data_IF_894119714375
#
_entry.id   IF_894119714375
#
_cell.length_a   1.000
_cell.length_b   1.000
_cell.length_c   1.000
_cell.angle_alpha   90.00
_cell.angle_beta   90.00
_cell.angle_gamma   90.00
#
_symmetry.space_group_name_H-M   'P 1'
#
loop_
_entity.id
_entity.type
_entity.pdbx_description
1 polymer ?
#
# COMPACT_ATOMS: atom_id res chain seq x y z
N UNK A 1 44.15 -80.45 38.33
CA UNK A 1 44.33 -78.89 37.97
C UNK A 1 44.92 -78.97 36.71
N UNK A 2 43.90 -77.69 35.80
CA UNK A 2 43.55 -77.21 34.32
C UNK A 2 42.73 -76.02 34.41
N UNK A 3 42.94 -74.69 34.64
CA UNK A 3 42.44 -73.79 34.82
C UNK A 3 41.87 -73.10 33.28
N UNK A 4 40.92 -73.61 33.02
CA UNK A 4 40.28 -72.94 31.73
C UNK A 4 40.10 -71.63 31.95
N UNK A 5 40.94 -70.45 31.50
CA UNK A 5 40.94 -68.73 31.18
C UNK A 5 40.12 -68.69 30.07
N UNK A 6 38.61 -68.44 30.73
CA UNK A 6 37.93 -67.42 29.81
C UNK A 6 38.39 -66.61 29.21
N UNK A 7 38.50 -65.94 28.10
CA UNK A 7 38.96 -64.80 27.77
C UNK A 7 37.73 -64.21 26.84
N UNK A 8 37.11 -63.37 28.18
CA UNK A 8 36.25 -62.45 27.74
C UNK A 8 36.15 -61.21 26.43
N UNK A 9 35.86 -61.67 25.47
CA UNK A 9 35.78 -60.64 24.22
C UNK A 9 34.80 -59.86 24.56
N UNK A 10 35.34 -58.52 25.29
CA UNK A 10 34.60 -57.51 24.77
C UNK A 10 34.13 -56.65 23.72
N UNK A 11 33.11 -57.24 23.32
CA UNK A 11 32.66 -57.11 21.96
C UNK A 11 31.97 -55.24 22.10
N UNK A 12 32.87 -54.59 22.18
CA UNK A 12 32.93 -53.16 21.88
C UNK A 12 32.21 -52.73 20.38
N UNK A 13 30.76 -52.54 21.02
CA UNK A 13 30.01 -51.85 19.61
C UNK A 13 30.72 -51.09 18.63
N UNK A 14 30.92 -51.37 17.51
CA UNK A 14 31.17 -50.24 16.86
C UNK A 14 30.33 -49.23 16.39
N UNK A 15 30.33 -48.01 17.14
CA UNK A 15 29.48 -46.77 16.83
C UNK A 15 29.28 -46.82 15.81
N UNK A 16 28.79 -46.98 14.77
CA UNK A 16 28.52 -46.00 13.65
C UNK A 16 28.79 -45.08 14.21
N UNK A 17 29.96 -44.06 13.58
CA UNK A 17 29.45 -42.55 13.55
C UNK A 17 28.85 -42.30 12.04
N UNK A 18 27.57 -41.76 12.27
CA UNK A 18 27.30 -41.84 11.30
C UNK A 18 27.81 -40.20 10.95
N UNK A 19 27.65 -40.37 9.62
CA UNK A 19 28.74 -39.23 9.11
C UNK A 19 27.13 -37.95 8.40
N UNK A 20 27.68 -36.98 8.99
CA UNK A 20 25.99 -36.04 8.73
C UNK A 20 26.35 -34.62 9.26
N UNK A 21 25.84 -33.70 8.60
CA UNK A 21 25.63 -32.39 9.04
C UNK A 21 24.90 -32.27 10.42
N UNK A 22 25.30 -31.57 11.22
CA UNK A 22 24.41 -31.05 13.05
C UNK A 22 24.26 -29.97 12.56
N UNK A 23 23.18 -29.72 12.89
CA UNK A 23 22.14 -28.04 12.64
C UNK A 23 20.79 -27.78 13.59
N UNK A 24 21.08 -26.83 14.41
CA UNK A 24 19.83 -27.12 15.52
C UNK A 24 19.79 -27.93 16.32
N UNK A 25 20.48 -28.77 16.75
CA UNK A 25 20.62 -29.99 17.09
C UNK A 25 19.77 -31.01 16.60
N UNK A 26 19.43 -31.12 15.34
CA UNK A 26 19.24 -32.32 14.31
C UNK A 26 20.67 -32.61 13.65
N UNK A 27 20.61 -34.09 13.35
CA UNK A 27 21.22 -34.70 12.42
C UNK A 27 21.11 -35.14 11.12
N UNK A 28 21.75 -34.87 9.90
CA UNK A 28 20.97 -34.48 8.98
C UNK A 28 22.21 -35.39 7.82
N UNK A 29 21.44 -36.59 6.97
CA UNK A 29 22.06 -37.02 5.93
C UNK A 29 22.96 -35.94 4.75
N UNK A 30 24.03 -36.84 4.12
CA UNK A 30 24.48 -36.07 3.14
C UNK A 30 23.39 -35.92 1.71
N UNK A 31 23.80 -34.49 1.04
CA UNK A 31 22.14 -34.31 0.19
C UNK A 31 20.99 -34.13 0.79
N UNK A 32 20.57 -34.55 2.14
CA UNK A 32 18.96 -34.16 2.85
C UNK A 32 18.83 -32.62 2.86
N UNK A 33 17.94 -32.32 2.93
CA UNK A 33 17.22 -30.53 2.69
C UNK A 33 15.95 -31.06 3.28
N UNK A 34 15.95 -29.68 4.16
CA UNK A 34 14.78 -29.69 5.24
C UNK A 34 14.49 -28.19 5.36
N UNK A 35 13.54 -28.04 5.88
CA UNK A 35 13.02 -26.55 5.77
C UNK A 35 13.26 -25.67 7.07
N UNK A 36 14.02 -23.93 6.86
CA UNK A 36 14.60 -23.16 8.14
C UNK A 36 13.72 -22.36 8.21
N UNK A 37 12.72 -22.17 9.56
CA UNK A 37 12.11 -20.81 9.61
C UNK A 37 11.31 -20.53 8.89
N UNK A 38 10.55 -21.61 8.19
CA UNK A 38 9.79 -21.75 6.70
C UNK A 38 9.67 -21.15 5.85
N UNK A 39 11.02 -20.02 5.72
CA UNK A 39 11.55 -19.54 4.55
C UNK A 39 12.49 -19.41 3.46
N UNK A 40 13.23 -20.68 4.16
CA UNK A 40 14.55 -21.31 3.67
C UNK A 40 14.11 -22.72 3.19
N UNK A 41 15.02 -23.26 2.21
CA UNK A 41 15.11 -24.48 1.80
C UNK A 41 17.01 -24.51 2.44
N UNK A 42 17.29 -25.48 3.21
CA UNK A 42 18.64 -26.18 3.77
C UNK A 42 18.93 -27.51 2.72
N UNK A 43 20.54 -27.46 2.60
CA UNK A 43 20.86 -28.54 2.21
C UNK A 43 22.30 -29.25 3.06
N UNK A 44 22.54 -30.10 3.26
CA UNK A 44 24.01 -30.64 4.04
C UNK A 44 24.43 -31.64 2.83
N UNK A 45 25.92 -30.88 2.96
CA UNK A 45 26.90 -31.24 1.87
C UNK A 45 27.92 -31.77 2.69
N UNK A 46 28.47 -33.11 2.20
CA UNK A 46 29.66 -33.57 2.64
C UNK A 46 30.67 -33.74 1.73
N UNK A 47 31.93 -34.04 1.99
CA UNK A 47 32.74 -33.46 1.27
C UNK A 47 33.59 -34.70 1.05
N UNK A 48 34.42 -34.72 0.02
CA UNK A 48 35.67 -36.22 0.01
C UNK A 48 36.33 -36.69 1.22
N UNK A 49 36.61 -35.18 1.81
CA UNK A 49 37.73 -35.41 2.79
C UNK A 49 36.61 -35.65 4.49
N UNK A 50 35.67 -35.74 4.65
CA UNK A 50 34.86 -35.99 5.45
C UNK A 50 33.86 -34.48 5.94
N UNK A 51 34.54 -33.58 5.74
CA UNK A 51 34.45 -32.42 5.83
C UNK A 51 32.53 -31.82 5.51
N UNK A 52 31.76 -31.12 6.56
CA UNK A 52 30.73 -31.16 6.26
C UNK A 52 30.23 -29.79 6.08
N UNK A 53 29.16 -29.15 5.63
CA UNK A 53 28.41 -27.69 6.13
C UNK A 53 26.93 -27.89 5.60
N UNK A 54 26.52 -26.69 5.92
CA UNK A 54 25.06 -26.74 5.73
C UNK A 54 24.90 -25.67 4.65
N UNK A 55 23.69 -25.50 4.06
CA UNK A 55 23.76 -24.19 3.56
C UNK A 55 22.55 -23.92 2.82
N UNK A 56 22.00 -22.51 2.67
CA UNK A 56 20.48 -22.43 1.85
C UNK A 56 20.50 -22.74 0.48
N UNK A 57 20.38 -23.21 -0.37
CA UNK A 57 20.13 -23.70 -2.01
C UNK A 57 18.62 -23.04 -2.21
N UNK A 58 16.87 -22.31 -1.67
CA UNK A 58 16.26 -21.93 -1.90
C UNK A 58 15.80 -20.94 -0.70
N UNK A 59 14.91 -20.43 -0.87
CA UNK A 59 13.95 -19.15 -0.77
C UNK A 59 12.52 -20.26 -0.53
N UNK A 60 11.43 -19.95 0.07
CA UNK A 60 10.27 -20.31 0.04
C UNK A 60 9.35 -19.34 0.38
N UNK A 61 8.60 -18.78 -0.76
CA UNK A 61 7.35 -17.84 -0.12
C UNK A 61 5.80 -18.07 0.48
N UNK A 62 5.71 -17.25 1.03
CA UNK A 62 4.45 -17.47 2.20
C UNK A 62 3.59 -18.54 1.83
N UNK A 63 3.26 -19.10 0.11
CA UNK A 63 2.58 -20.54 -0.08
C UNK A 63 3.31 -21.21 -0.21
N UNK A 64 4.93 -21.45 -0.03
CA UNK A 64 5.53 -22.51 -0.17
C UNK A 64 6.05 -22.78 -1.05
N UNK A 65 5.79 -21.91 -2.25
CA UNK A 65 6.76 -22.24 -3.62
C UNK A 65 8.16 -21.90 -3.40
N UNK A 66 9.25 -22.89 -4.09
CA UNK A 66 10.53 -23.19 -3.62
C UNK A 66 10.92 -22.09 -5.29
N UNK A 67 11.90 -21.18 -4.39
CA UNK A 67 12.78 -19.96 -5.48
C UNK A 67 14.31 -20.81 -5.36
N UNK A 68 14.82 -20.90 -6.63
CA UNK A 68 17.12 -21.18 -6.16
C UNK A 68 17.46 -20.31 -5.72
N UNK A 69 18.30 -19.85 -5.18
CA UNK A 69 19.14 -19.12 -4.90
C UNK A 69 20.22 -18.18 -6.21
N UNK A 70 18.95 -16.86 -6.31
CA UNK A 70 19.53 -15.61 -7.05
C UNK A 70 18.57 -16.17 -8.26
N UNK A 71 17.36 -16.83 -7.93
CA UNK A 71 16.22 -16.91 -8.31
C UNK A 71 15.38 -15.85 -8.26
N UNK A 72 14.02 -15.68 -9.13
CA UNK A 72 12.91 -14.86 -9.06
C UNK A 72 11.57 -15.49 -9.53
N UNK A 73 10.66 -15.32 -8.60
CA UNK A 73 9.45 -15.76 -9.15
C UNK A 73 7.98 -15.12 -9.10
N UNK A 74 7.30 -14.89 -10.10
CA UNK A 74 6.43 -13.93 -10.22
C UNK A 74 4.91 -14.89 -9.88
N UNK A 75 4.07 -14.03 -8.74
CA UNK A 75 2.88 -14.80 -8.04
C UNK A 75 2.03 -13.59 -7.86
N UNK A 76 0.85 -13.36 -9.11
CA UNK A 76 0.15 -12.56 -8.75
C UNK A 76 0.67 -11.18 -9.45
N UNK A 77 0.19 -10.07 -8.89
CA UNK A 77 1.23 -8.30 -9.01
C UNK A 77 2.77 -8.64 -8.13
N UNK A 78 2.39 -10.13 -7.58
CA UNK A 78 4.17 -10.32 -6.77
C UNK A 78 5.17 -10.36 -7.62
N UNK A 79 6.83 -10.23 -7.23
CA UNK A 79 7.78 -10.35 -7.77
C UNK A 79 8.58 -11.16 -6.39
N UNK A 80 9.02 -12.19 -6.46
CA UNK A 80 9.79 -13.14 -5.25
C UNK A 80 10.97 -12.65 -5.68
N UNK A 81 11.82 -12.54 -4.79
CA UNK A 81 13.79 -12.50 -5.16
C UNK A 81 14.70 -13.23 -3.73
N UNK A 82 15.03 -14.64 -4.54
CA UNK A 82 15.63 -15.19 -3.38
C UNK A 82 17.15 -14.87 -3.93
N UNK A 83 17.79 -13.89 -2.55
CA UNK A 83 19.28 -12.98 -3.08
C UNK A 83 20.16 -13.32 -2.08
N UNK A 84 21.18 -13.94 -2.65
CA UNK A 84 22.42 -14.45 -1.93
C UNK A 84 23.43 -13.02 -1.88
N UNK A 85 23.87 -12.04 -0.80
CA UNK A 85 24.47 -11.36 -1.37
C UNK A 85 25.74 -11.19 -0.68
N UNK A 86 26.92 -10.61 -1.07
CA UNK A 86 28.26 -10.31 -0.70
C UNK A 86 29.22 -11.02 0.40
N UNK A 87 28.12 -10.77 2.01
CA UNK A 87 28.28 -11.17 3.11
C UNK A 87 28.11 -12.43 3.11
N UNK A 88 27.46 -13.31 2.27
CA UNK A 88 26.74 -14.77 2.65
C UNK A 88 25.50 -14.62 3.17
N UNK A 89 25.08 -13.39 3.38
CA UNK A 89 23.36 -13.54 3.78
C UNK A 89 22.33 -13.99 2.65
N UNK A 90 21.48 -14.95 2.94
CA UNK A 90 20.35 -15.64 2.14
C UNK A 90 18.99 -14.29 2.53
N UNK A 91 18.46 -13.98 1.50
CA UNK A 91 17.37 -12.71 1.42
C UNK A 91 15.81 -13.23 0.75
N UNK A 92 14.83 -13.62 0.84
CA UNK A 92 13.55 -13.26 0.53
C UNK A 92 13.06 -11.93 0.68
N UNK A 93 12.69 -11.25 -0.79
CA UNK A 93 12.50 -9.99 -0.93
C UNK A 93 11.44 -10.13 -1.72
N UNK A 94 10.27 -9.43 -1.30
CA UNK A 94 9.07 -9.26 -1.72
C UNK A 94 9.29 -7.69 -2.44
N UNK A 95 8.82 -7.60 -3.95
CA UNK A 95 8.51 -6.19 -4.81
C UNK A 95 7.47 -6.62 -5.50
N UNK A 96 6.81 -5.69 -6.66
CA UNK A 96 5.94 -6.10 -7.56
C UNK A 96 6.61 -5.61 -8.79
N UNK A 97 6.14 -7.06 -10.01
CA UNK A 97 6.57 -7.36 -10.90
C UNK A 97 5.74 -6.19 -12.30
N UNK A 98 6.20 -6.43 -12.80
CA UNK A 98 6.41 -5.24 -13.95
C UNK A 98 4.85 -5.78 -15.22
N UNK A 99 4.19 -6.40 -14.79
CA UNK A 99 3.56 -7.12 -15.04
C UNK A 99 2.27 -7.03 -13.94
N UNK A 100 2.62 -6.87 -13.12
CA UNK A 100 0.80 -6.36 -12.13
C UNK A 100 0.22 -5.74 -12.74
N UNK A 101 -1.00 -6.38 -12.33
CA UNK A 101 -2.45 -6.02 -12.98
C UNK A 101 -3.18 -4.77 -11.95
N UNK A 102 -3.51 -3.69 -12.37
CA UNK A 102 -4.31 -2.73 -11.46
C UNK A 102 -5.84 -3.13 -10.89
N UNK A 103 -5.86 -2.18 -10.11
CA UNK A 103 -7.66 -2.17 -9.57
C UNK A 103 -8.46 -2.64 -10.52
N UNK A 104 -9.01 -3.95 -10.67
CA UNK A 104 -9.99 -4.14 -11.60
C UNK A 104 -9.61 -5.40 -12.70
N UNK A 105 -8.42 -5.47 -12.35
CA UNK A 105 -7.64 -6.84 -13.10
C UNK A 105 -7.24 -6.29 -14.67
N UNK A 106 -6.99 -5.47 -14.63
CA UNK A 106 -6.08 -4.53 -16.16
C UNK A 106 -5.28 -4.91 -15.65
N UNK A 107 -4.90 -4.90 -17.37
CA UNK A 107 -3.38 -5.48 -17.94
C UNK A 107 -2.57 -4.38 -18.17
N UNK A 108 -1.27 -4.27 -17.94
CA UNK A 108 -0.07 -3.06 -18.50
C UNK A 108 -0.61 -2.68 -19.87
N UNK A 109 -0.48 -1.60 -20.18
CA UNK A 109 -1.42 -0.83 -21.23
C UNK A 109 -2.81 -0.82 -21.48
N UNK A 110 -3.37 -1.41 -20.63
CA UNK A 110 -4.82 -1.36 -20.73
C UNK A 110 -5.65 -0.07 -20.14
N UNK A 111 -6.48 0.31 -20.87
CA UNK A 111 -6.97 1.50 -20.87
C UNK A 111 -8.54 1.53 -20.30
N UNK A 112 -9.45 1.94 -19.37
CA UNK A 112 -10.79 1.76 -18.96
C UNK A 112 -11.04 3.49 -18.52
N UNK A 113 -12.78 3.36 -18.35
CA UNK A 113 -13.09 4.68 -17.92
C UNK A 113 -14.16 3.92 -16.79
N UNK A 114 -13.55 5.42 -15.81
CA UNK A 114 -14.29 4.63 -14.36
C UNK A 114 -15.54 6.12 -14.37
N UNK A 115 -16.47 6.40 -14.26
CA UNK A 115 -16.92 7.41 -14.26
C UNK A 115 -16.45 8.61 -15.12
N UNK A 116 -16.11 9.61 -14.72
CA UNK A 116 -15.75 11.11 -16.19
C UNK A 116 -14.20 10.80 -15.74
N UNK A 117 -13.10 9.80 -15.46
CA UNK A 117 -12.18 10.05 -16.00
C UNK A 117 -11.55 8.32 -16.44
N UNK A 118 -10.73 8.69 -18.01
CA UNK A 118 -9.63 7.67 -18.63
C UNK A 118 -8.56 7.17 -17.72
N UNK A 119 -8.05 6.04 -17.24
CA UNK A 119 -6.77 6.03 -16.59
C UNK A 119 -6.19 4.42 -17.48
N UNK A 120 -4.83 4.38 -17.78
CA UNK A 120 -3.61 3.53 -18.08
C UNK A 120 -3.34 2.69 -17.03
N UNK A 121 -3.30 1.55 -17.35
CA UNK A 121 -2.65 0.78 -15.77
C UNK A 121 -1.04 0.44 -16.78
N UNK A 122 0.02 1.47 -16.05
CA UNK A 122 1.47 1.23 -16.25
C UNK A 122 1.62 -0.17 -15.11
N UNK A 123 3.24 -0.28 -16.31
CA UNK A 123 3.75 -1.32 -15.68
C UNK A 123 4.03 -1.58 -13.80
N UNK A 124 3.80 -2.44 -13.13
CA UNK A 124 4.14 -2.46 -11.96
C UNK A 124 2.58 -1.88 -11.12
N UNK A 125 1.57 -2.43 -11.79
CA UNK A 125 0.29 -1.93 -11.29
C UNK A 125 -0.21 -0.47 -10.80
N UNK A 126 0.59 0.53 -11.33
CA UNK A 126 0.34 2.04 -11.31
C UNK A 126 -0.91 2.31 -12.09
N UNK A 127 -1.50 3.14 -11.69
CA UNK A 127 -2.12 4.25 -13.06
C UNK A 127 -2.46 5.41 -12.97
N UNK A 128 -2.60 5.73 -14.06
CA UNK A 128 -1.76 7.23 -15.01
C UNK A 128 -3.42 7.43 -15.58
N UNK A 129 -3.79 8.60 -15.08
CA UNK A 129 -5.13 9.70 -15.64
C UNK A 129 -4.70 9.92 -16.96
N UNK A 130 -5.33 9.53 -17.92
CA UNK A 130 -5.29 10.02 -19.29
C UNK A 130 -5.89 11.15 -20.04
N UNK A 131 -7.16 10.62 -19.33
CA UNK A 131 -8.47 11.98 -19.80
C UNK A 131 -9.61 12.23 -19.12
N UNK A 132 -10.13 12.92 -18.69
CA UNK A 132 -11.54 13.55 -18.38
C UNK A 132 -12.52 13.06 -19.14
N UNK A 133 -13.22 11.92 -19.08
CA UNK A 133 -14.83 11.91 -20.00
C UNK A 133 -16.04 12.66 -19.56
N UNK A 134 -16.43 13.50 -20.85
CA UNK A 134 -17.40 14.23 -20.39
C UNK A 134 -18.60 13.27 -20.88
N UNK A 135 -20.24 13.80 -20.37
CA UNK A 135 -21.12 12.86 -20.62
C UNK A 135 -21.55 12.22 -21.99
N UNK A 136 -20.82 12.94 -23.04
CA UNK A 136 -21.13 12.70 -24.52
C UNK A 136 -20.13 11.42 -25.12
N UNK A 137 -19.21 11.60 -24.24
CA UNK A 137 -18.34 10.50 -24.59
C UNK A 137 -17.02 11.20 -24.78
N UNK A 138 -16.86 12.17 -25.19
CA UNK A 138 -15.85 13.58 -25.42
C UNK A 138 -14.72 13.42 -24.34
N UNK A 139 -13.29 13.03 -24.77
CA UNK A 139 -12.20 12.79 -24.27
C UNK A 139 -11.65 14.07 -23.90
N UNK A 140 -11.39 14.72 -22.65
CA UNK A 140 -10.30 15.76 -22.42
C UNK A 140 -9.14 15.51 -21.36
N UNK A 141 -8.13 15.84 -22.30
CA UNK A 141 -6.60 15.12 -21.97
C UNK A 141 -6.60 15.89 -20.86
N UNK A 142 -5.52 15.13 -19.97
CA UNK A 142 -5.13 16.30 -18.87
C UNK A 142 -4.54 17.58 -18.85
N UNK A 143 -4.92 18.16 -18.31
CA UNK A 143 -4.48 19.81 -18.61
C UNK A 143 -4.66 19.98 -19.77
N UNK A 144 -5.59 19.52 -20.41
CA UNK A 144 -6.02 20.65 -21.92
C UNK A 144 -7.56 20.83 -21.69
N UNK A 145 -7.90 21.64 -22.14
CA UNK A 145 -9.10 22.57 -22.22
C UNK A 145 -10.01 22.47 -23.63
N UNK A 146 -11.23 21.80 -24.41
CA UNK A 146 -11.99 21.45 -25.13
C UNK A 146 -12.91 22.59 -25.30
N UNK A 147 -14.01 22.74 -26.21
CA UNK A 147 -15.18 23.38 -26.25
C UNK A 147 -16.06 21.94 -26.66
N UNK A 148 -16.79 21.68 -26.09
CA UNK A 148 -18.24 20.91 -26.16
C UNK A 148 -19.90 21.74 -25.97
N UNK A 149 -20.20 21.67 -27.13
CA UNK A 149 -21.65 22.23 -27.41
C UNK A 149 -21.96 23.64 -26.68
N UNK A 150 -20.55 24.46 -27.22
CA UNK A 150 -20.68 25.56 -26.16
C UNK A 150 -20.33 26.04 -24.75
N UNK A 151 -20.00 25.40 -24.41
CA UNK A 151 -19.41 24.60 -22.81
C UNK A 151 -17.62 24.37 -23.82
N UNK A 152 -16.83 25.33 -22.47
CA UNK A 152 -15.43 25.24 -22.42
C UNK A 152 -15.28 24.11 -21.01
N UNK A 153 -14.36 23.54 -21.42
CA UNK A 153 -14.24 22.10 -20.45
C UNK A 153 -13.10 21.69 -19.89
N UNK A 154 -12.56 22.10 -19.05
CA UNK A 154 -11.01 21.61 -18.57
C UNK A 154 -11.05 20.53 -17.97
N UNK A 155 -10.25 19.72 -18.31
CA UNK A 155 -9.65 18.51 -16.93
C UNK A 155 -8.20 19.17 -16.56
N UNK A 156 -8.40 19.14 -15.39
CA UNK A 156 -7.13 19.99 -14.57
C UNK A 156 -6.74 18.49 -13.17
N UNK A 157 -5.21 18.21 -13.32
CA UNK A 157 -4.80 17.19 -12.49
C UNK A 157 -3.44 17.84 -11.68
N UNK A 158 -3.82 17.57 -10.37
CA UNK A 158 -2.91 18.77 -9.47
C UNK A 158 -2.09 17.33 -8.91
N UNK A 159 -0.93 18.13 -8.43
CA UNK A 159 0.08 17.25 -7.92
C UNK A 159 -0.24 16.53 -6.68
N UNK A 160 -1.05 16.91 -6.06
CA UNK A 160 -1.74 16.07 -5.12
C UNK A 160 -2.22 15.11 -5.59
N UNK A 161 -2.65 14.75 -6.84
CA UNK A 161 -3.89 13.78 -7.07
C UNK A 161 -4.87 13.72 -7.15
N UNK A 162 -5.60 15.21 -7.05
CA UNK A 162 -6.85 15.57 -7.59
C UNK A 162 -6.86 15.79 -8.96
N UNK A 163 -8.00 15.48 -9.01
CA UNK A 163 -8.81 15.28 -10.77
C UNK A 163 -9.97 16.43 -11.01
N UNK A 164 -9.81 17.65 -11.22
CA UNK A 164 -10.85 18.41 -11.61
C UNK A 164 -11.31 18.59 -12.96
N UNK A 165 -12.38 17.90 -13.37
CA UNK A 165 -13.22 18.51 -14.80
C UNK A 165 -13.98 19.99 -14.24
N UNK A 166 -13.91 21.12 -14.82
CA UNK A 166 -14.42 22.36 -14.99
C UNK A 166 -15.13 22.98 -16.46
N UNK A 167 -16.77 22.76 -16.24
CA UNK A 167 -17.14 23.57 -17.82
C UNK A 167 -17.55 25.32 -17.12
N UNK A 168 -17.28 25.85 -18.05
CA UNK A 168 -17.69 27.33 -18.26
C UNK A 168 -18.40 27.41 -19.63
N UNK A 169 -19.23 28.45 -19.73
CA UNK A 169 -20.41 28.53 -20.94
C UNK A 169 -18.43 29.43 -21.89
N UNK A 170 -18.62 29.23 -23.06
CA UNK A 170 -17.67 29.64 -23.72
C UNK A 170 -18.25 31.71 -24.42
N UNK A 171 -19.29 32.03 -23.54
CA UNK A 171 -19.07 33.04 -23.81
C UNK A 171 -20.17 33.67 -22.93
N UNK A 172 -19.58 35.12 -21.94
CA UNK A 172 -19.86 36.27 -21.00
C UNK A 172 -18.70 36.90 -20.96
N UNK A 173 -18.96 38.38 -21.52
CA UNK A 173 -18.31 39.84 -21.49
C UNK A 173 -18.36 39.80 -19.93
N UNK A 174 -17.30 40.45 -19.42
CA UNK A 174 -17.15 40.69 -18.01
C UNK A 174 -18.49 41.71 -17.62
N UNK A 175 -19.44 41.43 -16.93
CA UNK A 175 -20.58 42.26 -16.02
C UNK A 175 -21.52 41.36 -16.60
N UNK A 176 -21.91 41.13 -14.86
CA UNK A 176 -23.59 40.73 -14.39
C UNK A 176 -23.68 40.21 -13.18
N UNK A 177 -24.07 41.27 -12.16
CA UNK A 177 -24.61 41.11 -11.32
C UNK A 177 -25.65 40.02 -10.88
N UNK A 178 -25.97 39.42 -9.43
CA UNK A 178 -27.30 39.12 -9.03
C UNK A 178 -27.88 37.91 -9.34
N UNK A 179 -27.01 36.70 -7.74
CA UNK A 179 -28.48 35.82 -7.53
C UNK A 179 -29.35 34.88 -8.25
N UNK A 180 -28.39 33.49 -8.38
CA UNK A 180 -29.08 32.39 -9.05
C UNK A 180 -28.29 31.49 -8.48
N UNK A 181 -28.32 30.64 -7.21
CA UNK A 181 -27.59 29.98 -6.84
C UNK A 181 -26.99 28.97 -7.26
N UNK A 182 -26.21 28.20 -8.46
CA UNK A 182 -25.32 27.06 -8.83
C UNK A 182 -23.51 27.09 -7.92
N UNK A 183 -23.30 26.41 -6.82
CA UNK A 183 -22.80 26.89 -6.34
C UNK A 183 -21.13 26.54 -6.41
N UNK A 184 -20.36 27.26 -7.52
CA UNK A 184 -19.16 27.63 -7.61
C UNK A 184 -18.54 28.21 -6.45
N UNK A 185 -16.93 27.25 -6.06
CA UNK A 185 -16.53 27.81 -4.92
C UNK A 185 -15.52 28.80 -6.05
N UNK A 186 -15.87 30.32 -6.61
CA UNK A 186 -14.33 31.25 -6.50
C UNK A 186 -13.48 31.01 -5.50
N UNK A 187 -12.36 30.01 -5.96
CA UNK A 187 -10.59 30.58 -5.93
C UNK A 187 -10.62 32.07 -6.00
N UNK A 188 -10.44 33.07 -5.44
CA UNK A 188 -9.88 34.36 -5.72
C UNK A 188 -8.17 34.53 -5.66
N UNK A 189 -7.43 34.34 -7.04
CA UNK A 189 -6.13 34.21 -7.02
C UNK A 189 -6.07 35.62 -6.59
N UNK A 190 -4.91 35.72 -5.04
CA UNK A 190 -4.60 37.27 -4.77
C UNK A 190 -3.25 37.21 -5.25
N UNK A 191 -2.94 37.89 -6.31
CA UNK A 191 -1.29 37.76 -6.73
C UNK A 191 -0.88 38.87 -5.63
N UNK A 192 0.37 37.91 -4.90
CA UNK A 192 0.85 38.93 -4.26
C UNK A 192 2.27 39.18 -4.86
N UNK A 193 2.79 39.89 -5.26
CA UNK A 193 4.10 40.19 -5.58
C UNK A 193 5.24 40.17 -4.46
N UNK A 194 5.62 38.70 -3.72
CA UNK A 194 7.17 38.87 -3.16
C UNK A 194 7.62 37.51 -3.14
N UNK A 195 8.31 36.79 -2.80
CA UNK A 195 9.89 35.68 -3.02
C UNK A 195 8.98 35.31 -0.89
N UNK A 196 8.94 34.07 -1.31
CA UNK A 196 8.92 33.18 -0.25
C UNK A 196 7.75 32.48 0.71
N UNK A 197 7.01 31.47 -0.21
CA UNK A 197 5.88 31.23 0.97
C UNK A 197 4.13 31.17 0.53
N UNK A 198 4.07 30.20 -0.34
CA UNK A 198 2.64 30.31 -0.66
C UNK A 198 1.80 29.95 0.45
N UNK A 199 1.26 30.40 1.03
CA UNK A 199 -0.09 29.51 2.29
C UNK A 199 -1.10 29.31 1.66
N UNK A 200 -1.53 28.02 1.28
CA UNK A 200 -3.12 27.27 1.15
C UNK A 200 -3.49 27.08 2.68
N UNK A 201 -5.11 27.69 2.75
CA UNK A 201 -5.56 27.40 3.32
C UNK A 201 -6.66 26.62 3.05
N UNK A 202 -7.55 25.55 3.75
CA UNK A 202 -8.12 25.22 3.62
C UNK A 202 -9.58 25.64 3.82
N UNK A 203 -10.63 24.79 3.12
CA UNK A 203 -11.90 25.33 2.94
C UNK A 203 -12.73 24.61 3.08
N UNK A 204 -14.16 24.52 4.55
CA UNK A 204 -15.15 23.56 5.02
C UNK A 204 -16.15 23.53 4.13
N UNK A 205 -17.39 22.55 4.54
CA UNK A 205 -18.61 22.47 3.75
C UNK A 205 -19.35 23.66 4.13
N UNK A 206 -18.72 24.83 4.66
CA UNK A 206 -19.81 25.92 4.70
C UNK A 206 -18.73 27.00 3.90
N UNK A 207 -18.18 26.74 2.88
CA UNK A 207 -17.23 27.45 2.66
C UNK A 207 -16.17 28.84 2.93
N UNK A 208 -16.29 27.86 4.46
CA UNK A 208 -14.83 29.04 5.18
C UNK A 208 -13.64 28.71 5.18
N UNK A 209 -12.95 29.79 4.69
CA UNK A 209 -11.73 29.53 4.75
C UNK A 209 -10.82 29.12 6.33
N UNK A 210 -10.21 28.36 6.46
CA UNK A 210 -9.74 27.46 7.71
C UNK A 210 -8.04 27.90 7.61
N UNK A 211 -7.62 28.30 8.58
CA UNK A 211 -5.83 28.60 8.19
C UNK A 211 -5.54 26.91 8.61
N UNK A 212 -4.25 27.21 8.33
CA UNK A 212 -3.50 25.66 9.30
C UNK A 212 -3.80 25.98 10.47
N UNK A 213 -3.63 24.41 11.07
CA UNK A 213 -3.98 24.07 12.30
C UNK A 213 -5.86 24.14 12.84
N UNK A 214 -6.43 25.05 12.03
CA UNK A 214 -8.05 25.21 12.10
C UNK A 214 -8.67 23.61 12.29
N UNK A 215 -9.69 23.41 13.38
CA UNK A 215 -10.21 22.39 13.52
C UNK A 215 -12.07 22.71 13.38
N UNK A 216 -12.76 21.82 12.57
CA UNK A 216 -13.95 21.82 12.60
C UNK A 216 -14.63 20.59 12.32
N UNK A 217 -15.77 20.80 12.38
CA UNK A 217 -16.95 19.86 12.04
C UNK A 217 -17.34 19.77 10.94
N UNK A 218 -17.61 18.82 10.16
CA UNK A 218 -17.89 18.63 8.68
C UNK A 218 -18.91 17.78 8.74
N UNK A 219 -20.22 17.82 7.54
CA UNK A 219 -21.33 16.85 7.97
C UNK A 219 -21.91 16.54 9.14
N UNK A 220 -21.76 17.34 10.46
CA UNK A 220 -22.05 17.14 11.52
C UNK A 220 -21.53 16.11 12.74
N UNK A 221 -20.67 15.10 11.78
CA UNK A 221 -20.16 13.70 11.91
C UNK A 221 -18.56 13.25 11.83
N UNK A 222 -17.90 14.53 11.08
CA UNK A 222 -16.35 14.45 11.09
C UNK A 222 -15.34 15.28 11.69
N UNK A 223 -14.71 15.56 12.69
CA UNK A 223 -13.34 16.58 12.82
C UNK A 223 -12.44 16.58 12.55
N UNK A 224 -11.88 17.41 11.26
CA UNK A 224 -11.31 17.89 10.22
C UNK A 224 -9.94 18.47 10.87
N UNK A 225 -8.95 18.67 11.01
CA UNK A 225 -7.59 19.68 11.18
C UNK A 225 -7.62 19.87 9.50
N UNK A 226 -7.18 21.59 9.19
CA UNK A 226 -6.59 21.77 8.26
C UNK A 226 -5.18 22.06 8.31
N UNK A 227 -4.30 21.16 7.78
CA UNK A 227 -2.81 20.68 7.57
C UNK A 227 -2.11 21.21 6.68
N UNK A 228 -0.78 22.04 6.40
CA UNK A 228 -0.03 22.62 5.13
C UNK A 228 -0.83 22.54 4.19
N UNK A 229 -0.59 23.01 3.02
CA UNK A 229 -0.94 23.07 1.67
C UNK A 229 -2.17 22.81 1.27
N UNK A 230 -3.25 23.37 2.26
CA UNK A 230 -4.71 22.98 1.97
C UNK A 230 -5.24 22.06 2.02
N UNK A 231 -4.28 21.08 2.60
CA UNK A 231 -4.91 19.71 2.90
C UNK A 231 -5.40 19.32 4.52
N UNK A 232 -6.92 18.65 4.35
CA UNK A 232 -8.39 18.33 5.66
C UNK A 232 -7.78 17.15 6.01
N UNK A 233 -7.15 16.91 7.31
CA UNK A 233 -7.43 15.42 7.69
C UNK A 233 -8.26 15.13 8.63
N UNK A 234 -9.19 14.11 8.36
CA UNK A 234 -9.93 13.58 9.84
C UNK A 234 -9.08 13.14 10.65
N UNK A 235 -9.32 13.59 11.86
CA UNK A 235 -8.97 13.49 13.19
C UNK A 235 -9.69 12.90 14.71
N UNK A 236 -11.10 12.61 13.79
CA UNK A 236 -11.84 11.87 14.53
C UNK A 236 -13.73 12.15 14.14
N UNK A 237 -14.29 11.84 15.11
CA UNK A 237 -15.74 11.37 15.24
C UNK A 237 -16.48 12.38 15.83
N UNK A 238 -17.15 13.13 15.33
CA UNK A 238 -18.66 13.28 16.61
C UNK A 238 -19.58 12.38 16.60
N UNK A 239 -20.32 12.91 17.88
CA UNK A 239 -21.56 11.62 18.17
C UNK A 239 -22.27 12.68 18.27
N UNK A 240 -24.16 12.50 17.81
CA UNK A 240 -25.27 13.15 17.82
C UNK A 240 -25.23 14.19 19.14
N UNK A 241 -25.05 13.62 19.78
CA UNK A 241 -24.64 14.68 21.23
C UNK A 241 -23.20 15.43 21.57
N UNK A 242 -22.63 15.67 20.33
CA UNK A 242 -21.42 16.45 20.16
C UNK A 242 -20.08 16.13 21.18
N UNK A 243 -20.14 14.95 21.34
CA UNK A 243 -18.78 14.19 21.89
C UNK A 243 -18.21 13.59 20.80
N UNK A 244 -16.89 13.96 21.43
CA UNK A 244 -15.73 13.84 20.11
C UNK A 244 -14.99 12.47 20.82
N UNK A 245 -14.85 11.56 19.33
CA UNK A 245 -14.21 10.52 19.59
C UNK A 245 -13.24 10.84 18.49
N UNK A 246 -11.48 10.12 19.07
CA UNK A 246 -10.71 10.51 18.44
C UNK A 246 -10.25 9.14 17.36
N UNK A 247 -9.56 9.53 16.24
CA UNK A 247 -9.61 8.72 15.13
C UNK A 247 -8.53 7.41 15.79
N UNK A 248 -9.29 6.22 15.37
CA UNK A 248 -8.99 4.93 15.99
C UNK A 248 -9.14 4.98 17.23
N UNK A 249 -10.14 5.36 18.02
CA UNK A 249 -10.17 5.20 19.40
C UNK A 249 -11.60 4.67 19.37
N UNK A 250 -11.97 4.23 20.30
CA UNK A 250 -12.84 3.45 21.18
C UNK A 250 -13.12 4.76 22.54
N UNK A 251 -14.27 5.39 23.00
CA UNK A 251 -14.32 5.72 24.22
C UNK A 251 -16.29 5.17 24.20
N UNK A 252 -16.24 5.36 26.06
CA UNK A 252 -17.68 5.27 26.25
C UNK A 252 -18.33 6.81 26.81
N UNK A 253 -19.48 6.96 26.95
CA UNK A 253 -20.59 7.86 27.15
C UNK A 253 -21.43 7.00 27.64
N UNK A 254 -22.37 7.77 28.91
CA UNK A 254 -23.49 7.30 29.75
C UNK A 254 -24.31 5.77 28.54
N UNK A 255 -23.01 4.70 28.99
CA UNK A 255 -23.63 3.42 28.66
C UNK A 255 -23.65 3.16 27.41
N UNK A 256 -23.17 4.03 26.54
CA UNK A 256 -22.82 3.88 25.26
C UNK A 256 -21.33 3.99 24.65
N UNK A 257 -21.15 2.82 24.05
CA UNK A 257 -19.25 2.52 23.40
C UNK A 257 -19.91 3.30 21.81
N UNK A 258 -18.93 4.17 21.59
CA UNK A 258 -18.67 4.96 20.19
C UNK A 258 -17.07 4.63 20.02
N UNK A 259 -17.03 4.09 18.56
CA UNK A 259 -15.85 3.69 17.44
C UNK A 259 -15.55 4.66 16.29
N UNK A 260 -14.76 5.24 16.49
CA UNK A 260 -14.18 5.68 15.14
C UNK A 260 -13.25 5.09 14.34
N UNK A 261 -13.14 4.67 13.24
CA UNK A 261 -11.59 3.93 13.05
C UNK A 261 -11.78 3.97 11.50
N UNK A 262 -10.55 4.48 10.77
CA UNK A 262 -10.18 4.46 9.62
C UNK A 262 -9.48 2.54 9.19
N UNK A 263 -10.34 2.69 8.39
CA UNK A 263 -10.19 0.91 7.05
C UNK A 263 -8.85 1.18 6.81
N UNK A 264 -8.25 0.00 6.57
CA UNK A 264 -7.33 -0.56 5.35
C UNK A 264 -7.37 0.64 4.05
N UNK A 265 -8.45 0.58 3.60
CA UNK A 265 -9.05 1.04 2.43
C UNK A 265 -8.96 2.15 2.29
N UNK A 266 -8.78 3.01 3.81
CA UNK A 266 -8.45 4.64 3.42
C UNK A 266 -10.08 5.36 4.30
N UNK A 267 -11.46 4.69 4.33
CA UNK A 267 -12.56 5.11 4.76
C UNK A 267 -12.68 5.67 6.15
N UNK A 268 -13.38 6.11 6.39
CA UNK A 268 -13.44 6.37 8.37
C UNK A 268 -15.13 5.66 8.69
N UNK A 269 -15.21 4.76 9.74
CA UNK A 269 -16.06 4.35 10.18
C UNK A 269 -16.62 4.31 11.43
N UNK A 270 -18.14 4.82 11.74
CA UNK A 270 -18.24 5.02 13.12
C UNK A 270 -19.22 4.48 13.41
N UNK A 271 -18.88 3.55 14.68
CA UNK A 271 -20.01 3.30 15.32
C UNK A 271 -20.51 3.43 16.54
N UNK A 272 -21.60 3.13 17.05
CA UNK A 272 -22.11 3.65 18.21
C UNK A 272 -23.26 2.70 18.93
N UNK A 273 -22.84 2.08 19.83
CA UNK A 273 -24.11 0.53 20.72
C UNK A 273 -23.72 0.98 21.93
N UNK A 274 -24.39 -0.39 22.79
CA UNK A 274 -24.88 0.12 24.29
C UNK A 274 -23.52 -0.99 24.09
N UNK A 275 -22.45 0.12 25.83
CA UNK A 275 -21.39 -0.20 26.17
C UNK A 275 -21.01 -1.80 26.81
#
# INVERSE_FOLDING_TARGET
>A
MWSLKIFLFSFVPLINVASGCQHGGNFYKNGEEWKEKAAFVMRCSISEDSSWRTEVIACLTPSGEKIPINGSLDIGNDQWNCTLDSSGLVTLKQGVNANAKCEGGYSPGEKWVTKSFEFECLPGGGQRLVSCVHEDGTKIGVNKTVIVKNMQIECHHFRNGTVLMKSSHASAPANLNSNSGSSVHKVHPQNSPNEGNIVVHCVDDREQIRKVGDVWIENELFKRKCVANGISEIIGCVSKEGHNIPLNQEVVHKNMRYKCEKTEGGAIRFKAGPA
#
